data_IF_759673215764
#
_entry.id   IF_759673215764
#
_cell.length_a   1.000
_cell.length_b   1.000
_cell.length_c   1.000
_cell.angle_alpha   90.00
_cell.angle_beta   90.00
_cell.angle_gamma   90.00
#
_symmetry.space_group_name_H-M   'P 1'
#
loop_
_entity.id
_entity.type
_entity.pdbx_description
1 polymer ?
#
# COMPACT_ATOMS: atom_id res chain seq x y z
N UNK A 1 -10.43 19.77 8.59
CA UNK A 1 -11.23 17.82 8.69
C UNK A 1 -11.60 17.78 9.42
N UNK A 2 -12.27 18.93 10.61
CA UNK A 2 -13.38 18.98 11.77
C UNK A 2 -12.87 17.87 12.69
N UNK A 3 -11.77 17.26 12.42
CA UNK A 3 -11.64 16.24 13.61
C UNK A 3 -11.76 15.06 12.71
N UNK A 4 -11.99 14.69 11.34
CA UNK A 4 -11.61 13.44 10.74
C UNK A 4 -10.54 12.95 9.69
N UNK A 5 -10.99 11.90 8.99
CA UNK A 5 -9.93 11.42 8.25
C UNK A 5 -8.31 10.65 8.75
N UNK A 6 -8.54 10.92 9.98
CA UNK A 6 -7.50 9.92 10.79
C UNK A 6 -7.79 7.92 10.25
N UNK A 7 -6.84 7.15 10.13
CA UNK A 7 -7.22 5.71 10.54
C UNK A 7 -6.87 5.74 11.89
N UNK A 8 -7.90 4.27 11.90
CA UNK A 8 -7.60 3.69 13.42
C UNK A 8 -6.39 3.27 14.25
N UNK A 9 -6.09 3.80 15.38
CA UNK A 9 -4.86 3.94 16.39
C UNK A 9 -4.03 2.75 16.16
N UNK A 10 -4.42 1.42 15.94
CA UNK A 10 -4.30 0.68 15.65
C UNK A 10 -2.99 0.15 14.26
N UNK A 11 -3.56 0.60 12.95
CA UNK A 11 -2.85 0.93 11.94
C UNK A 11 -1.58 1.95 12.18
N UNK A 12 -0.29 1.53 12.66
CA UNK A 12 0.39 2.43 13.39
C UNK A 12 1.86 1.87 12.63
N UNK A 13 3.18 3.08 12.83
CA UNK A 13 4.17 2.73 12.52
C UNK A 13 4.90 1.53 12.52
N UNK A 14 5.34 0.70 11.96
CA UNK A 14 6.11 -1.04 12.44
C UNK A 14 7.13 -0.08 12.98
N UNK A 15 7.26 -1.17 13.82
CA UNK A 15 8.18 -0.88 15.39
C UNK A 15 9.56 -1.20 14.97
N UNK A 16 10.44 -0.54 15.47
CA UNK A 16 11.92 -0.07 15.08
C UNK A 16 11.94 0.74 13.85
N UNK A 17 11.20 1.72 13.48
CA UNK A 17 11.66 2.78 12.31
C UNK A 17 11.58 3.97 13.16
N UNK A 18 12.53 4.89 12.66
CA UNK A 18 12.29 5.94 13.35
C UNK A 18 11.05 6.99 13.71
N UNK A 19 10.50 7.20 14.58
CA UNK A 19 9.68 8.26 15.33
C UNK A 19 8.90 9.06 14.48
N UNK A 20 10.17 9.44 13.69
CA UNK A 20 10.29 10.55 12.57
C UNK A 20 9.66 10.47 11.12
N UNK A 21 9.96 8.65 11.46
CA UNK A 21 9.61 8.52 9.98
C UNK A 21 7.47 8.98 9.49
N UNK A 22 7.85 10.13 7.87
CA UNK A 22 6.92 10.37 7.51
C UNK A 22 6.65 9.40 6.10
N UNK A 23 5.35 9.13 6.15
CA UNK A 23 4.98 8.74 4.84
C UNK A 23 3.97 9.67 3.66
N UNK A 24 4.11 10.11 2.61
CA UNK A 24 3.74 11.21 1.74
C UNK A 24 3.97 10.91 0.39
N UNK A 25 2.56 10.81 -0.48
CA UNK A 25 2.66 10.56 -1.87
C UNK A 25 1.23 10.26 -2.19
N UNK A 26 1.09 10.01 -3.70
CA UNK A 26 0.06 9.63 -4.14
C UNK A 26 -0.62 8.78 -3.65
N UNK A 27 -1.84 7.59 -3.34
CA UNK A 27 -2.49 7.18 -2.93
C UNK A 27 -2.19 6.01 -4.19
N UNK A 28 -2.01 4.64 -4.20
CA UNK A 28 -2.67 3.52 -5.25
C UNK A 28 -3.11 2.89 -3.98
N UNK A 29 -4.49 2.33 -4.28
CA UNK A 29 -5.09 0.99 -3.46
C UNK A 29 -5.11 0.42 -4.13
N UNK A 30 -4.93 -0.82 -3.36
CA UNK A 30 -5.59 -2.28 -3.55
C UNK A 30 -6.44 -2.98 -2.33
N UNK A 31 -7.27 -4.10 -2.79
CA UNK A 31 -8.13 -4.98 -1.92
C UNK A 31 -7.45 -6.10 -2.44
N UNK A 32 -7.03 -7.15 -1.06
CA UNK A 32 -6.42 -8.20 -1.28
C UNK A 32 -7.58 -9.05 -0.41
N UNK A 33 -8.37 -8.81 0.47
CA UNK A 33 -9.80 -9.46 0.89
C UNK A 33 -8.50 -10.19 2.48
N UNK A 34 -9.38 -10.91 2.76
CA UNK A 34 -8.75 -11.78 3.87
C UNK A 34 -7.63 -13.00 3.45
N UNK A 35 -6.32 -13.11 4.15
CA UNK A 35 -5.43 -14.20 3.76
C UNK A 35 -5.26 -13.97 2.53
N UNK A 36 -4.75 -12.91 1.78
CA UNK A 36 -3.97 -13.03 0.28
C UNK A 36 -3.65 -11.73 0.02
N UNK A 37 -2.53 -11.81 -1.35
CA UNK A 37 -1.95 -10.81 -1.17
C UNK A 37 -1.48 -10.22 -2.96
N UNK A 38 -2.32 -11.29 -3.58
CA UNK A 38 -2.18 -10.60 -5.09
C UNK A 38 -2.41 -9.60 -5.38
N UNK A 39 -3.63 -8.49 -4.66
CA UNK A 39 -3.84 -7.21 -4.85
C UNK A 39 -2.27 -6.47 -4.64
N UNK A 40 -1.76 -6.93 -3.92
CA UNK A 40 -0.51 -6.53 -3.29
C UNK A 40 0.56 -6.47 -4.69
N UNK A 41 0.80 -7.77 -5.10
CA UNK A 41 1.90 -7.74 -6.14
C UNK A 41 1.15 -7.21 -6.94
N UNK A 42 0.00 -6.79 -7.86
CA UNK A 42 -0.13 -5.94 -8.83
C UNK A 42 -0.19 -4.39 -8.40
N UNK A 43 -0.73 -4.33 -7.60
CA UNK A 43 -0.04 -2.72 -6.72
C UNK A 43 0.80 -2.78 -7.07
N UNK A 44 1.70 -3.35 -6.66
CA UNK A 44 3.35 -2.86 -6.69
C UNK A 44 3.78 -3.05 -7.97
N UNK A 45 2.93 -3.40 -8.79
CA UNK A 45 3.41 -3.64 -10.47
C UNK A 45 2.61 -2.45 -11.78
N UNK A 46 1.61 -2.10 -10.70
CA UNK A 46 1.30 -0.35 -11.26
C UNK A 46 1.57 0.89 -10.35
N UNK A 47 2.25 0.58 -9.44
CA UNK A 47 3.07 2.04 -9.01
C UNK A 47 4.00 2.50 -10.09
N UNK A 48 3.78 4.17 -9.83
CA UNK A 48 4.44 5.00 -10.02
C UNK A 48 5.86 5.25 -8.83
N UNK A 49 6.68 5.68 -8.88
CA UNK A 49 7.77 6.24 -8.29
C UNK A 49 6.73 7.59 -7.50
N UNK A 50 7.37 6.98 -5.83
CA UNK A 50 6.55 8.32 -4.85
C UNK A 50 5.30 7.97 -4.30
N UNK A 51 4.28 6.60 -5.40
CA UNK A 51 2.98 6.47 -4.68
C UNK A 51 3.28 6.00 -3.48
N UNK A 52 2.40 6.13 -2.74
CA UNK A 52 1.65 5.55 -1.30
C UNK A 52 0.80 3.92 -1.91
N UNK A 53 1.31 3.01 -1.16
CA UNK A 53 0.27 1.80 -1.58
C UNK A 53 -0.59 1.91 -0.12
N UNK A 54 -1.74 1.91 -0.45
CA UNK A 54 -2.61 1.40 0.18
C UNK A 54 -3.31 0.34 -0.02
N UNK A 55 -2.71 -0.83 1.33
CA UNK A 55 -3.91 -2.04 0.86
C UNK A 55 -4.69 -2.69 2.09
N UNK A 56 -5.71 -2.98 1.85
CA UNK A 56 -6.96 -3.21 2.14
C UNK A 56 -7.09 -4.86 2.34
N UNK A 57 -7.13 -5.37 3.62
CA UNK A 57 -7.05 -6.94 3.94
C UNK A 57 -8.42 -7.10 4.43
N UNK A 58 -9.56 -6.67 4.55
CA UNK A 58 -10.72 -6.81 5.62
C UNK A 58 -10.61 -7.08 6.67
N UNK A 59 -9.58 -6.09 7.79
CA UNK A 59 -8.90 -6.15 8.87
C UNK A 59 -8.49 -7.77 9.18
N UNK A 60 -8.60 -8.84 8.20
CA UNK A 60 -7.82 -10.22 8.70
C UNK A 60 -6.86 -10.08 9.33
N UNK A 61 -6.74 -10.82 10.61
CA UNK A 61 -5.59 -11.28 11.58
C UNK A 61 -4.38 -12.48 11.60
N UNK A 62 -5.19 -13.69 10.58
CA UNK A 62 -4.60 -14.83 10.80
C UNK A 62 -3.50 -14.96 9.52
N UNK A 63 -3.16 -14.37 9.00
CA UNK A 63 -1.94 -14.21 8.03
C UNK A 63 -1.55 -12.67 8.13
N UNK A 64 0.02 -12.62 7.45
CA UNK A 64 0.06 -11.49 6.98
C UNK A 64 -0.30 -10.87 6.04
N UNK A 65 -0.20 -9.59 4.92
CA UNK A 65 -0.28 -9.34 3.93
C UNK A 65 1.12 -9.49 3.20
N UNK A 66 2.05 -9.22 4.08
CA UNK A 66 3.69 -9.07 3.08
C UNK A 66 4.56 -9.42 4.07
N UNK A 67 5.72 -9.27 3.79
CA UNK A 67 7.03 -9.51 4.39
C UNK A 67 8.18 -8.71 4.01
N UNK A 68 9.74 -8.69 4.05
CA UNK A 68 10.81 -8.04 3.48
C UNK A 68 10.66 -8.41 2.09
N UNK A 69 10.35 -9.12 0.87
CA UNK A 69 11.11 -9.43 0.13
C UNK A 69 9.60 -9.20 -1.24
N UNK A 70 8.92 -8.71 -0.64
CA UNK A 70 7.56 -7.83 -1.42
C UNK A 70 7.69 -6.53 -1.14
N UNK A 71 8.09 -6.57 0.42
CA UNK A 71 8.16 -5.00 0.36
C UNK A 71 9.76 -4.27 -0.45
N UNK A 72 10.76 -5.13 -0.56
CA UNK A 72 12.08 -5.39 -1.52
C UNK A 72 11.63 -4.82 -2.78
N UNK A 73 10.84 -5.31 -3.27
CA UNK A 73 10.38 -5.38 -4.99
C UNK A 73 9.38 -4.10 -4.78
N UNK A 74 8.47 -3.39 -4.15
CA UNK A 74 7.82 -2.11 -3.92
C UNK A 74 8.99 -1.07 -3.60
N UNK A 75 10.10 -1.29 -2.76
CA UNK A 75 11.44 -0.27 -2.85
C UNK A 75 12.18 0.06 -4.42
N UNK A 76 12.27 -1.60 -5.41
CA UNK A 76 12.89 -0.92 -6.84
C UNK A 76 11.60 -0.15 -7.39
N UNK A 77 10.80 -0.19 -7.04
CA UNK A 77 9.42 0.62 -8.14
C UNK A 77 9.52 2.06 -7.60
N UNK A 78 10.34 2.13 -6.52
CA UNK A 78 10.42 3.82 -5.60
C UNK A 78 9.07 4.23 -4.74
N UNK A 79 8.20 3.20 -4.41
CA UNK A 79 7.11 3.22 -3.77
C UNK A 79 7.80 4.32 -2.10
N UNK A 80 6.96 5.24 -2.04
CA UNK A 80 7.14 5.82 -0.18
C UNK A 80 6.88 4.79 0.14
N UNK A 81 5.92 4.28 0.43
CA UNK A 81 5.94 3.01 1.71
C UNK A 81 4.34 2.80 1.92
N UNK A 82 4.00 1.85 2.63
CA UNK A 82 2.82 1.36 2.60
C UNK A 82 2.11 1.26 3.58
N UNK A 83 0.89 1.74 3.84
CA UNK A 83 -0.78 1.09 4.86
C UNK A 83 -1.33 0.18 4.24
N UNK A 84 -1.52 -0.27 5.71
CA UNK A 84 -2.18 -1.58 5.80
C UNK A 84 -3.38 -1.68 6.65
N UNK A 85 -4.45 -2.44 7.29
CA UNK A 85 -5.37 -2.71 7.87
C UNK A 85 -4.85 -4.35 8.61
N UNK A 86 -4.26 -4.98 7.94
CA UNK A 86 -3.59 -5.76 8.05
C UNK A 86 -2.22 -5.86 8.86
N UNK A 87 -1.93 -7.22 9.16
CA UNK A 87 -0.41 -7.77 9.58
C UNK A 87 0.61 -8.16 8.72
N UNK A 88 1.66 -7.94 8.81
CA UNK A 88 2.97 -7.98 7.88
C UNK A 88 4.40 -8.81 8.97
N UNK A 89 4.73 -9.68 8.50
CA UNK A 89 6.12 -10.26 8.60
C UNK A 89 7.38 -9.61 8.36
N UNK A 90 8.65 -10.52 9.23
CA UNK A 90 9.97 -10.14 8.77
C UNK A 90 10.21 -8.62 9.08
N UNK A 91 9.88 -8.31 10.62
CA UNK A 91 10.05 -6.33 10.56
C UNK A 91 11.25 -6.21 10.41
N UNK A 92 12.64 -6.32 11.37
CA UNK A 92 13.97 -6.82 10.64
C UNK A 92 14.54 -6.45 8.90
N UNK A 93 13.74 -7.37 8.25
CA UNK A 93 14.06 -7.18 6.93
C UNK A 93 12.94 -6.15 6.21
N UNK A 94 12.12 -5.75 6.59
CA UNK A 94 11.59 -4.44 5.95
C UNK A 94 12.43 -3.32 6.77
N UNK A 95 12.28 -2.83 7.67
CA UNK A 95 13.40 -1.92 8.32
C UNK A 95 14.53 -1.86 7.56
N UNK A 96 15.13 -3.35 7.14
CA UNK A 96 16.81 -3.05 6.18
C UNK A 96 15.97 -2.60 4.77
N UNK A 97 14.82 -2.66 4.14
CA UNK A 97 14.95 -2.47 2.98
C UNK A 97 14.48 -0.40 3.14
N UNK A 98 14.17 -0.56 4.43
CA UNK A 98 13.54 1.09 4.37
C UNK A 98 12.40 1.97 3.48
N UNK A 99 12.04 1.22 3.96
CA UNK A 99 10.64 1.57 3.28
C UNK A 99 9.29 1.86 4.72
N UNK A 100 8.66 2.70 5.09
CA UNK A 100 7.95 2.80 6.36
C UNK A 100 6.78 2.42 6.26
N UNK A 101 6.64 1.66 7.00
CA UNK A 101 5.09 0.42 6.56
C UNK A 101 4.39 0.89 8.52
N UNK A 102 2.94 1.14 7.47
CA UNK A 102 2.01 1.62 8.60
C UNK A 102 1.02 0.04 8.60
N UNK A 103 0.80 -0.66 9.52
CA UNK A 103 0.36 -2.09 9.61
C UNK A 103 -0.05 -1.90 10.97
N UNK A 104 -1.21 -3.40 11.49
CA UNK A 104 -2.01 -3.26 12.13
C UNK A 104 -0.84 -4.45 13.72
N UNK A 105 -0.20 -5.01 13.00
CA UNK A 105 1.26 -5.30 13.59
C UNK A 105 2.01 -6.85 12.66
N UNK A 106 2.59 -7.88 13.60
CA UNK A 106 2.70 -8.79 12.65
C UNK A 106 2.36 -9.99 13.26
N UNK A 107 2.38 -10.80 12.35
CA UNK A 107 2.28 -12.22 12.17
C UNK A 107 3.30 -13.50 11.00
N UNK A 108 3.87 -14.22 11.64
CA UNK A 108 4.92 -14.96 10.42
C UNK A 108 3.63 -16.00 9.68
N UNK A 109 2.74 -15.89 9.92
CA UNK A 109 1.49 -16.87 9.10
C UNK A 109 1.48 -16.49 7.79
N UNK A 110 2.04 -17.13 6.78
CA UNK A 110 1.99 -17.00 5.54
C UNK A 110 0.50 -16.38 4.81
N UNK A 111 0.23 -15.63 3.78
CA UNK A 111 -0.77 -15.57 3.30
C UNK A 111 -0.87 -16.30 2.00
N UNK A 112 -1.83 -16.71 1.12
CA UNK A 112 -1.84 -17.46 -0.21
C UNK A 112 -2.07 -16.55 -1.42
N UNK A 113 -1.71 -16.33 -1.95
CA UNK A 113 -1.91 -16.01 -3.81
C UNK A 113 -2.98 -16.25 -4.86
N UNK A 114 -3.69 -16.42 -4.51
CA UNK A 114 -4.98 -17.29 -5.37
C UNK A 114 -5.72 -15.91 -5.73
N UNK A 115 -6.24 -14.82 -5.14
CA UNK A 115 -7.11 -13.97 -5.44
C UNK A 115 -8.40 -13.81 -4.64
N UNK A 116 -9.56 -13.03 -4.92
CA UNK A 116 -9.75 -12.07 -6.10
C UNK A 116 -8.23 -11.05 -5.82
N UNK A 117 -8.15 -10.26 -6.42
CA UNK A 117 -7.24 -8.43 -5.39
C UNK A 117 -8.20 -7.52 -6.88
N UNK A 118 -8.20 -6.43 -6.20
CA UNK A 118 -8.51 -5.17 -7.27
C UNK A 118 -7.14 -3.93 -6.80
N UNK A 119 -7.01 -3.17 -7.80
CA UNK A 119 -6.27 -2.09 -7.64
C UNK A 119 -6.74 -1.13 -8.32
N UNK A 120 -6.82 0.18 -7.58
CA UNK A 120 -7.03 1.50 -8.34
C UNK A 120 -8.28 1.65 -7.65
N UNK A 121 -9.71 0.34 -7.47
CA UNK A 121 -10.60 0.86 -6.54
C UNK A 121 -10.49 1.54 -5.61
N UNK A 122 -11.76 2.11 -4.86
CA UNK A 122 -12.16 2.63 -3.72
C UNK A 122 -11.48 1.44 -2.52
N UNK A 123 -10.95 1.73 -1.20
CA UNK A 123 -10.58 0.56 -0.35
C UNK A 123 -11.04 1.40 1.00
N UNK A 124 -11.62 0.67 1.83
CA UNK A 124 -11.64 0.82 3.34
C UNK A 124 -10.32 0.46 4.02
N UNK A 125 -9.24 1.53 4.40
CA UNK A 125 -8.16 0.92 5.30
C UNK A 125 -8.20 1.95 6.35
N UNK A 126 -8.24 0.80 7.99
CA UNK A 126 -8.42 1.30 9.35
C UNK A 126 -9.72 2.14 9.78
N UNK A 127 -10.77 1.94 8.84
CA UNK A 127 -11.92 2.65 8.58
C UNK A 127 -11.90 3.95 8.25
N UNK A 128 -10.85 4.41 7.13
CA UNK A 128 -11.07 5.28 6.34
C UNK A 128 -10.98 5.05 4.55
N UNK A 129 -11.87 5.30 4.35
CA UNK A 129 -12.16 5.09 2.75
C UNK A 129 -10.87 5.90 2.26
N UNK A 130 -10.22 5.56 0.96
CA UNK A 130 -9.22 6.03 0.41
C UNK A 130 -9.86 5.58 -0.83
N UNK A 131 -9.60 6.67 -1.92
CA UNK A 131 -9.60 5.96 -3.36
C UNK A 131 -7.99 6.73 -4.14
N UNK A 132 -7.96 5.61 -4.91
CA UNK A 132 -6.68 5.67 -6.00
C UNK A 132 -6.74 7.11 -6.86
N UNK A 133 -5.98 8.11 -7.36
CA UNK A 133 -6.13 8.85 -8.23
C UNK A 133 -5.84 7.98 -9.43
N UNK A 134 -7.09 8.13 -9.80
CA UNK A 134 -7.87 7.07 -11.29
C UNK A 134 -7.28 7.05 -12.48
N UNK A 135 -6.41 6.29 -12.84
CA UNK A 135 -5.74 5.93 -14.14
C UNK A 135 -6.11 6.18 -15.32
N UNK A 136 -7.40 7.28 -15.28
CA UNK A 136 -8.11 7.77 -16.17
C UNK A 136 -7.62 9.38 -16.46
N UNK A 137 -7.07 10.00 -14.98
CA UNK A 137 -6.73 11.33 -15.88
C UNK A 137 -4.90 10.90 -15.81
N UNK A 138 -4.68 9.38 -15.45
CA UNK A 138 -2.99 9.61 -15.92
C UNK A 138 -2.58 8.89 -17.42
N UNK A 139 -3.96 8.08 -17.72
CA UNK A 139 -3.83 7.83 -19.32
C UNK A 139 -4.34 8.80 -20.20
N UNK A 140 -4.79 9.71 -19.56
CA UNK A 140 -4.75 11.46 -20.25
C UNK A 140 -4.04 12.33 -20.48
N UNK A 141 -2.54 11.85 -19.35
CA UNK A 141 -1.85 12.70 -19.24
C UNK A 141 -0.31 12.11 -20.49
N UNK A 142 -0.80 11.06 -20.41
CA UNK A 142 0.09 10.01 -21.65
C UNK A 142 -0.58 10.27 -23.16
N UNK A 143 -2.16 11.01 -23.37
CA UNK A 143 -2.82 11.26 -25.00
C UNK A 143 -2.68 13.02 -24.99
N UNK A 144 -2.40 13.54 -24.20
CA UNK A 144 -2.37 15.23 -24.50
C UNK A 144 -0.93 16.02 -25.29
N UNK A 145 -0.19 15.39 -25.37
CA UNK A 145 1.33 15.86 -25.95
C UNK A 145 0.87 15.86 -27.41
N UNK A 146 -0.09 16.54 -28.30
CA UNK A 146 0.36 16.77 -29.43
C UNK A 146 0.35 18.32 -29.64
N UNK A 147 1.55 19.43 -29.55
CA UNK A 147 1.40 20.29 -30.10
C UNK A 147 1.21 20.22 -31.48
N UNK A 148 0.11 21.14 -32.34
CA UNK A 148 0.40 21.52 -33.50
C UNK A 148 1.61 22.27 -33.78
N UNK A 149 2.60 21.94 -34.74
CA UNK A 149 3.54 23.01 -35.58
C UNK A 149 3.35 23.09 -37.03
N UNK A 150 2.59 24.48 -37.12
CA UNK A 150 2.75 25.11 -37.96
C UNK A 150 4.42 25.84 -38.11
#
# INVERSE_FOLDING_TARGET
>A
MDGRGAMEHRVRLLEGFPKESRLLGTAITCHCGPGDNLGLFGAVAEAQPGDVIVAATDSFEGTCLTGDLLMGMARNCKVAGLVTDGLVRDPEGIRQVGLPVFCRGVTPNSPVRNGPGTIGFPVVVGGVKVESETSLRRILKVWSLSPKKN
#
